data_IF_957048950123
#
_entry.id   IF_957048950123
#
_cell.length_a   1.000
_cell.length_b   1.000
_cell.length_c   1.000
_cell.angle_alpha   90.00
_cell.angle_beta   90.00
_cell.angle_gamma   90.00
#
_symmetry.space_group_name_H-M   'P 1'
#
loop_
_entity.id
_entity.type
_entity.pdbx_description
1 polymer ?
#
# COMPACT_ATOMS: atom_id res chain seq x y z
N UNK A 1 -6.74 -11.84 -21.00
CA UNK A 1 -6.46 -10.45 -21.67
C UNK A 1 -6.34 -10.03 -23.37
N UNK A 2 -6.40 -9.08 -23.83
CA UNK A 2 -6.98 -8.88 -24.80
C UNK A 2 -5.91 -7.97 -25.78
N UNK A 3 -5.00 -7.74 -26.67
CA UNK A 3 -3.78 -6.56 -27.49
C UNK A 3 -4.87 -6.05 -28.78
N UNK A 4 -4.56 -4.91 -28.81
CA UNK A 4 -4.76 -4.90 -30.15
C UNK A 4 -3.81 -3.89 -30.88
N UNK A 5 -3.70 -3.65 -31.72
CA UNK A 5 -3.05 -2.53 -32.79
C UNK A 5 -4.03 -2.32 -33.96
N UNK A 6 -3.70 -0.85 -33.63
CA UNK A 6 -4.58 0.12 -34.80
C UNK A 6 -3.50 0.60 -35.58
N UNK A 7 -3.49 -0.08 -36.86
CA UNK A 7 -2.35 0.44 -37.75
C UNK A 7 -2.81 1.78 -38.23
N UNK A 8 -4.11 1.91 -39.06
CA UNK A 8 -4.21 3.54 -38.98
C UNK A 8 -3.53 5.16 -38.22
N UNK A 9 -3.22 4.80 -36.83
CA UNK A 9 -3.18 5.30 -35.77
C UNK A 9 -1.58 4.83 -35.16
N UNK A 10 -1.01 3.73 -35.96
CA UNK A 10 -0.11 3.46 -35.08
C UNK A 10 0.13 2.90 -33.70
N UNK A 11 -1.11 2.96 -33.12
CA UNK A 11 -1.43 3.09 -31.68
C UNK A 11 -2.03 1.44 -31.49
N UNK A 12 -1.88 1.40 -29.84
CA UNK A 12 -2.50 0.03 -29.28
C UNK A 12 -3.29 0.05 -28.22
N UNK A 13 -4.26 -1.01 -28.18
CA UNK A 13 -5.45 -1.23 -27.54
C UNK A 13 -5.11 -1.88 -26.46
N UNK A 14 -5.21 -2.12 -25.35
CA UNK A 14 -4.74 -3.13 -24.08
C UNK A 14 -5.16 -3.75 -23.02
N UNK A 15 -6.39 -4.34 -23.04
CA UNK A 15 -7.41 -5.05 -22.11
C UNK A 15 -6.87 -6.28 -21.29
N UNK A 16 -6.45 -5.70 -19.76
CA UNK A 16 -5.32 -5.91 -19.05
C UNK A 16 -5.90 -5.64 -17.77
N UNK A 17 -6.33 -6.82 -16.79
CA UNK A 17 -6.47 -7.04 -15.22
C UNK A 17 -5.55 -6.78 -14.24
N UNK A 18 -4.39 -5.90 -15.07
CA UNK A 18 -3.20 -5.35 -14.02
C UNK A 18 -3.97 -4.38 -12.81
N UNK A 19 -2.73 -4.78 -11.52
CA UNK A 19 -3.40 -3.21 -10.70
C UNK A 19 -2.19 -1.96 -11.11
N UNK A 20 -2.68 -0.88 -11.07
CA UNK A 20 -2.16 0.07 -10.76
C UNK A 20 -1.24 0.64 -12.25
N UNK A 21 -2.42 1.17 -13.27
CA UNK A 21 -2.15 1.03 -15.13
C UNK A 21 -0.96 2.18 -14.78
N UNK A 22 -1.55 3.36 -14.32
CA UNK A 22 -0.54 4.63 -14.63
C UNK A 22 1.18 4.09 -14.22
N UNK A 23 1.49 3.10 -13.53
CA UNK A 23 3.06 2.76 -13.14
C UNK A 23 3.04 1.40 -14.21
N UNK A 24 2.53 0.87 -15.19
CA UNK A 24 2.89 -0.28 -16.16
C UNK A 24 2.65 0.75 -17.75
N UNK A 25 1.92 1.69 -17.78
CA UNK A 25 1.21 2.73 -18.84
C UNK A 25 2.81 2.97 -19.55
N UNK A 26 3.27 3.88 -19.01
CA UNK A 26 4.74 4.34 -19.28
C UNK A 26 6.21 3.44 -19.67
N UNK A 27 6.53 2.39 -19.06
CA UNK A 27 6.97 1.03 -19.46
C UNK A 27 6.57 0.42 -20.40
N UNK A 28 5.38 0.14 -20.55
CA UNK A 28 4.68 -0.33 -21.84
C UNK A 28 4.62 0.64 -23.07
N UNK A 29 4.98 1.85 -22.71
CA UNK A 29 4.77 2.52 -24.14
C UNK A 29 6.34 2.92 -24.38
N UNK A 30 7.07 2.63 -24.06
CA UNK A 30 8.83 2.52 -23.98
C UNK A 30 8.76 1.54 -24.44
N UNK A 31 8.71 0.38 -24.10
CA UNK A 31 8.53 -0.97 -24.86
C UNK A 31 8.72 -1.37 -26.12
N UNK A 32 7.17 -1.13 -26.43
CA UNK A 32 6.57 -0.77 -27.74
C UNK A 32 7.09 0.16 -28.70
N UNK A 33 8.09 1.13 -28.61
CA UNK A 33 8.67 2.26 -28.78
C UNK A 33 7.70 3.30 -29.72
N UNK A 34 6.66 3.31 -29.02
CA UNK A 34 5.95 4.44 -28.90
C UNK A 34 5.53 5.23 -27.84
N UNK A 35 4.98 6.81 -28.14
CA UNK A 35 4.45 7.81 -27.74
C UNK A 35 3.33 7.09 -26.44
N UNK A 36 3.08 7.81 -25.25
CA UNK A 36 2.69 7.38 -24.27
C UNK A 36 1.07 7.60 -24.67
N UNK A 37 0.50 8.51 -25.54
CA UNK A 37 -0.77 8.98 -26.14
C UNK A 37 -1.07 8.05 -27.44
N UNK A 38 0.03 7.01 -27.78
CA UNK A 38 -0.37 5.82 -28.89
C UNK A 38 -0.77 4.70 -27.99
N UNK A 39 -0.43 4.68 -26.53
CA UNK A 39 -0.89 3.27 -25.86
C UNK A 39 -2.07 3.56 -25.29
N UNK A 40 -2.97 2.89 -25.27
CA UNK A 40 -4.40 2.78 -24.21
C UNK A 40 -4.41 1.86 -23.55
N UNK A 41 -4.14 1.78 -22.25
CA UNK A 41 -4.29 0.39 -21.32
C UNK A 41 -6.28 1.01 -20.48
N UNK A 42 -6.39 -0.55 -20.49
CA UNK A 42 -8.35 -0.61 -20.25
C UNK A 42 -8.03 -1.91 -19.45
N UNK A 43 -8.46 -1.86 -17.83
CA UNK A 43 -9.04 -2.51 -17.40
C UNK A 43 -10.15 -2.97 -17.32
N UNK A 44 -10.51 -4.38 -17.35
CA UNK A 44 -12.14 -4.90 -17.15
C UNK A 44 -12.35 -4.78 -16.14
N UNK A 45 -13.66 -4.31 -16.30
CA UNK A 45 -14.88 -3.47 -14.71
C UNK A 45 -14.59 -4.50 -13.45
N UNK A 46 -14.72 -5.68 -14.21
CA UNK A 46 -14.60 -6.74 -12.73
C UNK A 46 -12.99 -7.74 -12.93
N UNK A 47 -12.67 -8.05 -11.82
CA UNK A 47 -11.13 -8.90 -11.70
C UNK A 47 -11.41 -9.83 -10.31
N UNK A 48 -10.90 -11.02 -10.58
CA UNK A 48 -11.40 -12.23 -9.68
C UNK A 48 -10.26 -12.25 -8.95
N UNK A 49 -10.04 -11.19 -8.15
CA UNK A 49 -9.19 -11.13 -6.89
C UNK A 49 -7.60 -10.76 -7.40
N UNK A 50 -6.63 -10.56 -7.00
CA UNK A 50 -5.29 -10.29 -7.18
C UNK A 50 -4.31 -10.41 -6.06
N UNK A 51 -4.99 -10.24 -5.04
CA UNK A 51 -3.97 -10.47 -3.71
C UNK A 51 -2.74 -9.66 -3.81
N UNK A 52 -2.29 -8.98 -5.10
CA UNK A 52 -0.50 -8.25 -5.71
C UNK A 52 0.00 -9.06 -6.56
N UNK A 53 -0.67 -10.11 -7.33
CA UNK A 53 0.40 -10.63 -8.68
C UNK A 53 0.12 -9.87 -9.67
N UNK A 54 -1.26 -9.28 -9.90
CA UNK A 54 -1.49 -9.07 -11.19
C UNK A 54 -0.91 -7.17 -11.12
N UNK A 55 -0.05 -6.75 -9.65
CA UNK A 55 0.77 -6.05 -9.76
C UNK A 55 2.20 -5.35 -10.44
N UNK A 56 2.76 -6.62 -10.36
CA UNK A 56 3.62 -6.84 -10.98
C UNK A 56 4.10 -6.30 -12.84
N UNK A 57 5.27 -5.69 -13.50
CA UNK A 57 4.83 -5.31 -14.44
C UNK A 57 5.33 -6.75 -15.66
N UNK A 58 4.36 -7.24 -16.41
CA UNK A 58 4.46 -8.22 -17.17
C UNK A 58 5.29 -8.77 -18.55
N UNK A 59 6.01 -8.97 -18.89
CA UNK A 59 6.84 -9.27 -20.27
C UNK A 59 5.41 -9.31 -21.35
N UNK A 60 4.59 -10.51 -21.06
CA UNK A 60 3.42 -10.83 -21.74
C UNK A 60 2.79 -10.22 -22.43
N UNK A 61 2.39 -9.50 -21.98
CA UNK A 61 1.02 -7.92 -22.40
C UNK A 61 1.77 -6.80 -23.08
N UNK A 62 3.48 -7.00 -23.55
CA UNK A 62 3.83 -6.25 -24.54
C UNK A 62 4.52 -7.04 -25.90
N UNK A 63 4.75 -8.71 -25.33
CA UNK A 63 4.85 -9.70 -26.24
C UNK A 63 3.25 -9.70 -27.31
N UNK A 64 2.27 -9.79 -26.56
CA UNK A 64 0.47 -9.92 -27.21
C UNK A 64 0.77 -8.38 -28.32
N UNK A 65 0.63 -7.85 -27.13
CA UNK A 65 0.86 -6.30 -28.57
C UNK A 65 1.56 -6.42 -29.49
N UNK A 66 2.87 -6.99 -29.67
CA UNK A 66 3.62 -7.31 -30.53
C UNK A 66 3.26 -8.03 -31.82
N UNK A 67 2.69 -9.36 -30.46
CA UNK A 67 1.95 -10.32 -31.79
C UNK A 67 0.70 -9.71 -32.43
N UNK A 68 -0.36 -8.82 -31.32
CA UNK A 68 -1.31 -8.06 -32.76
C UNK A 68 -0.79 -7.24 -34.16
N UNK A 69 0.23 -6.70 -33.61
CA UNK A 69 0.53 -6.07 -34.60
C UNK A 69 1.50 -6.91 -35.89
N UNK A 70 2.05 -7.85 -35.53
CA UNK A 70 2.58 -8.93 -36.42
C UNK A 70 1.49 -9.76 -37.23
N UNK A 71 0.21 -10.03 -36.39
CA UNK A 71 -0.63 -10.57 -36.91
C UNK A 71 -1.46 -9.76 -37.61
N UNK A 72 -1.57 -8.65 -37.62
CA UNK A 72 -3.21 -7.53 -38.02
C UNK A 72 -4.48 -7.81 -37.78
N UNK A 73 -4.09 -8.42 -36.25
CA UNK A 73 -5.34 -8.78 -35.61
C UNK A 73 -5.64 -8.99 -34.14
N UNK A 74 -6.45 -8.44 -33.36
CA UNK A 74 -6.16 -8.77 -32.09
C UNK A 74 -6.28 -10.26 -31.39
N UNK A 75 -5.07 -10.33 -30.40
CA UNK A 75 -4.61 -11.28 -29.75
C UNK A 75 -5.32 -11.41 -28.65
N UNK A 76 -5.84 -12.22 -27.68
CA UNK A 76 -6.31 -12.98 -26.82
C UNK A 76 -5.52 -13.83 -25.90
N UNK A 77 -5.10 -13.82 -24.81
CA UNK A 77 -4.64 -14.66 -24.25
C UNK A 77 -4.90 -14.65 -22.87
N UNK A 78 -5.33 -15.98 -22.11
CA UNK A 78 -5.72 -16.41 -20.90
C UNK A 78 -4.51 -17.19 -20.47
N UNK A 79 -4.48 -17.02 -18.85
CA UNK A 79 -3.01 -18.11 -18.71
C UNK A 79 -3.54 -19.12 -17.73
N UNK A 80 -3.26 -20.41 -18.09
CA UNK A 80 -3.72 -21.59 -17.30
C UNK A 80 -3.16 -21.35 -16.00
N UNK A 81 -3.95 -22.29 -14.71
CA UNK A 81 -3.69 -22.60 -13.49
C UNK A 81 -2.21 -22.77 -13.28
N UNK A 82 -1.52 -23.78 -14.28
CA UNK A 82 0.38 -24.10 -14.32
C UNK A 82 1.05 -22.81 -14.85
N UNK A 83 0.54 -22.24 -15.61
CA UNK A 83 1.50 -20.91 -16.54
C UNK A 83 1.03 -19.89 -14.93
N UNK A 84 -0.26 -20.10 -14.52
CA UNK A 84 -0.05 -19.01 -13.12
C UNK A 84 0.78 -18.70 -11.92
N UNK A 85 0.52 -20.26 -11.55
CA UNK A 85 1.78 -20.99 -10.50
C UNK A 85 3.47 -20.98 -10.80
N UNK A 86 3.41 -21.31 -12.03
CA UNK A 86 5.21 -20.74 -12.37
C UNK A 86 5.36 -19.72 -12.97
N UNK A 87 5.13 -18.95 -13.53
CA UNK A 87 5.38 -18.04 -14.14
C UNK A 87 4.58 -16.42 -14.14
N UNK A 88 3.65 -16.42 -12.98
CA UNK A 88 2.91 -15.39 -12.84
C UNK A 88 4.43 -14.37 -11.51
N UNK A 89 3.92 -15.10 -10.18
CA UNK A 89 4.50 -14.10 -9.50
C UNK A 89 4.55 -15.13 -7.96
N UNK A 90 5.92 -14.71 -7.36
CA UNK A 90 6.20 -15.72 -5.76
C UNK A 90 5.91 -14.48 -5.29
N UNK A 91 5.63 -15.04 -4.23
CA UNK A 91 5.91 -14.44 -2.67
C UNK A 91 7.03 -14.22 -2.31
N UNK A 92 7.98 -13.06 -1.79
CA UNK A 92 9.48 -13.15 -1.32
C UNK A 92 9.87 -14.45 -0.62
N UNK A 93 10.71 -14.71 -0.61
CA UNK A 93 11.37 -16.16 0.21
C UNK A 93 12.68 -14.96 0.56
N UNK A 94 12.45 -14.98 1.60
CA UNK A 94 13.43 -14.28 3.21
C UNK A 94 14.05 -15.19 4.01
N UNK A 95 14.90 -15.13 3.93
CA UNK A 95 15.59 -15.93 5.18
C UNK A 95 16.17 -14.46 6.46
N UNK A 96 15.27 -14.21 7.32
CA UNK A 96 16.02 -13.42 8.15
C UNK A 96 16.52 -14.24 9.49
N UNK A 97 17.77 -13.28 9.99
CA UNK A 97 17.97 -13.33 11.17
C UNK A 97 17.87 -12.48 12.30
N UNK A 98 17.37 -12.58 13.50
CA UNK A 98 16.63 -11.51 14.46
C UNK A 98 17.21 -11.38 15.41
N UNK A 99 17.62 -10.93 16.12
CA UNK A 99 18.44 -10.90 17.27
C UNK A 99 18.10 -9.63 18.19
N UNK A 100 17.62 -9.65 19.86
CA UNK A 100 17.52 -8.64 20.43
C UNK A 100 18.44 -8.58 21.98
N UNK A 101 18.58 -7.29 22.01
CA UNK A 101 19.07 -6.94 23.81
C UNK A 101 18.21 -6.42 24.35
N UNK A 102 17.68 -7.33 25.33
CA UNK A 102 16.56 -7.25 26.43
C UNK A 102 17.27 -7.51 28.33
N UNK A 103 16.42 -6.40 29.05
CA UNK A 103 16.60 -6.26 30.11
C UNK A 103 15.90 -7.98 30.63
N UNK A 104 15.70 -8.20 31.89
CA UNK A 104 15.15 -9.32 33.22
C UNK A 104 13.72 -8.89 33.23
N UNK A 105 13.33 -7.78 32.87
CA UNK A 105 11.76 -7.67 33.01
C UNK A 105 11.20 -7.13 31.23
N UNK A 106 11.96 -7.81 30.19
CA UNK A 106 11.48 -7.98 29.29
C UNK A 106 11.38 -6.96 28.38
N UNK A 107 11.80 -5.82 28.41
CA UNK A 107 12.17 -4.41 27.84
C UNK A 107 12.90 -4.88 26.81
N UNK A 108 12.60 -4.10 25.16
CA UNK A 108 13.77 -4.47 24.14
C UNK A 108 14.34 -3.14 23.94
N UNK A 109 15.82 -3.49 24.46
CA UNK A 109 16.48 -1.71 24.15
C UNK A 109 16.91 -2.09 22.37
N UNK A 110 17.21 -2.88 21.81
CA UNK A 110 18.45 -2.86 20.77
C UNK A 110 17.47 -4.33 19.87
N UNK A 111 17.51 -3.85 18.43
CA UNK A 111 17.11 -5.27 17.43
C UNK A 111 18.31 -4.75 16.31
N UNK A 112 19.07 -6.65 15.91
CA UNK A 112 19.50 -6.07 14.87
C UNK A 112 19.18 -7.23 14.16
N UNK A 113 18.78 -6.84 12.91
CA UNK A 113 17.98 -7.88 11.75
C UNK A 113 19.34 -7.68 10.63
N UNK A 114 19.45 -9.24 10.42
CA UNK A 114 20.17 -9.63 9.04
C UNK A 114 19.12 -10.16 8.07
N UNK A 115 18.93 -9.43 6.81
CA UNK A 115 18.29 -10.58 6.33
C UNK A 115 18.62 -10.39 4.18
N UNK A 116 18.13 -11.59 4.16
CA UNK A 116 18.66 -12.39 2.52
C UNK A 116 17.05 -12.58 2.31
N UNK A 117 16.88 -11.77 1.07
CA UNK A 117 15.36 -11.85 0.28
C UNK A 117 15.67 -12.39 -1.23
N UNK A 118 15.59 -13.09 -1.71
CA UNK A 118 15.44 -13.92 -3.34
C UNK A 118 14.57 -13.46 -3.70
N UNK A 119 15.37 -12.92 -4.76
CA UNK A 119 14.08 -12.20 -6.10
C UNK A 119 13.69 -12.77 -7.27
N UNK A 120 14.39 -14.06 -7.45
CA UNK A 120 14.00 -14.88 -8.29
C UNK A 120 15.50 -14.85 -9.65
N UNK A 121 15.10 -14.73 -10.39
CA UNK A 121 15.89 -14.59 -11.88
C UNK A 121 16.18 -13.58 -12.17
N UNK A 122 15.57 -12.61 -12.02
CA UNK A 122 15.64 -10.96 -12.40
C UNK A 122 14.66 -9.85 -11.61
N UNK A 123 15.40 -8.84 -11.88
CA UNK A 123 14.67 -7.92 -10.51
C UNK A 123 13.34 -7.27 -11.56
N UNK A 124 11.76 -7.87 -11.10
CA UNK A 124 11.09 -7.15 -11.98
C UNK A 124 9.75 -5.93 -11.05
N UNK A 125 10.41 -5.08 -11.85
CA UNK A 125 9.70 -3.57 -11.19
C UNK A 125 8.12 -3.90 -10.48
N UNK A 126 8.14 -3.85 -8.97
CA UNK A 126 8.60 -3.06 -8.04
C UNK A 126 10.08 -3.37 -7.09
N UNK A 127 10.29 -4.64 -7.57
CA UNK A 127 11.19 -5.38 -6.83
C UNK A 127 12.47 -4.43 -6.63
N UNK A 128 13.60 -3.98 -5.68
CA UNK A 128 13.22 -5.39 -4.35
C UNK A 128 12.32 -4.72 -3.33
N UNK A 129 11.31 -3.77 -3.65
CA UNK A 129 10.64 -3.10 -3.04
C UNK A 129 9.54 -4.10 -1.65
N UNK A 130 9.63 -5.35 -1.64
CA UNK A 130 9.30 -6.08 -0.80
C UNK A 130 10.47 -5.84 0.67
N UNK A 131 11.18 -5.80 0.34
CA UNK A 131 12.53 -5.63 1.47
C UNK A 131 12.38 -4.41 2.46
N UNK A 132 11.73 -3.30 1.25
CA UNK A 132 11.84 -1.99 1.74
C UNK A 132 10.86 -1.13 2.32
N UNK A 133 9.59 -1.71 1.97
CA UNK A 133 8.16 -0.87 2.17
C UNK A 133 8.27 -0.53 3.63
N UNK A 134 8.66 -1.73 4.50
CA UNK A 134 8.50 -2.01 5.82
C UNK A 134 9.57 -1.33 6.60
N UNK A 135 11.10 -0.87 5.78
CA UNK A 135 12.11 -0.68 6.36
C UNK A 135 11.95 0.99 7.54
N UNK A 136 11.28 1.57 7.13
CA UNK A 136 10.72 2.74 7.82
C UNK A 136 10.52 2.82 9.11
N UNK A 137 10.18 1.14 9.11
CA UNK A 137 9.35 0.44 10.66
C UNK A 137 9.65 -0.91 11.19
N UNK A 138 10.91 -1.09 11.07
CA UNK A 138 11.95 -2.62 11.49
C UNK A 138 11.50 -2.89 12.87
N UNK A 139 10.68 -1.76 13.65
CA UNK A 139 10.06 -1.93 14.97
C UNK A 139 8.97 -2.39 15.07
N UNK A 140 7.98 -2.16 14.32
CA UNK A 140 6.94 -2.60 14.71
C UNK A 140 6.08 -1.91 15.69
N UNK A 141 5.31 -2.57 16.37
CA UNK A 141 4.24 -1.90 17.44
C UNK A 141 5.37 -1.17 19.01
N UNK A 142 6.59 -1.59 18.54
CA UNK A 142 7.33 -1.35 19.83
C UNK A 142 8.60 -0.46 19.60
N UNK A 143 8.21 0.30 21.46
CA UNK A 143 9.49 1.16 21.44
C UNK A 143 10.78 1.00 21.77
N UNK A 144 11.04 0.25 20.71
CA UNK A 144 13.28 0.13 20.94
C UNK A 144 13.64 1.12 20.05
N UNK A 145 14.29 1.77 21.32
CA UNK A 145 15.57 2.71 20.69
C UNK A 145 16.60 2.55 19.64
N UNK A 146 17.57 1.47 19.94
CA UNK A 146 18.67 0.99 19.12
C UNK A 146 18.23 0.03 18.01
N UNK A 147 18.77 -0.26 16.93
CA UNK A 147 18.28 -0.61 15.50
C UNK A 147 19.75 -0.42 14.17
N UNK A 148 19.63 -1.95 13.92
CA UNK A 148 20.43 -2.34 13.06
C UNK A 148 19.97 -3.20 12.06
N UNK A 149 20.10 -2.65 10.57
CA UNK A 149 19.77 -3.77 9.41
C UNK A 149 20.56 -3.91 8.42
N UNK A 150 20.97 -5.49 8.02
CA UNK A 150 21.42 -5.58 6.97
C UNK A 150 20.86 -6.45 6.31
N UNK A 151 20.20 -5.25 4.82
CA UNK A 151 19.72 -5.86 3.91
C UNK A 151 20.57 -6.89 2.96
N UNK A 152 20.30 -7.84 2.54
CA UNK A 152 20.99 -8.87 1.51
C UNK A 152 20.01 -8.97 0.33
N UNK A 153 19.90 -8.54 -0.88
CA UNK A 153 19.15 -9.14 -2.05
C UNK A 153 19.72 -10.26 -2.91
N UNK A 154 19.35 -11.81 -3.18
CA UNK A 154 19.93 -12.37 -4.44
C UNK A 154 19.26 -12.59 -5.63
N UNK A 155 19.78 -12.84 -6.52
CA UNK A 155 18.73 -13.39 -7.92
C UNK A 155 19.21 -15.04 -7.71
N UNK A 156 18.20 -15.98 -8.07
CA UNK A 156 18.53 -17.37 -8.12
C UNK A 156 17.80 -17.61 -9.39
N UNK A 157 17.95 -19.39 -9.64
CA UNK A 157 16.93 -19.88 -11.13
C UNK A 157 15.78 -19.98 -10.97
N UNK A 158 14.57 -19.34 -10.33
CA UNK A 158 13.70 -19.03 -9.86
C UNK A 158 12.61 -18.20 -10.72
N UNK A 159 11.26 -18.45 -10.58
CA UNK A 159 10.40 -17.75 -10.96
C UNK A 159 10.59 -16.64 -10.13
N UNK A 160 10.35 -15.20 -10.79
CA UNK A 160 10.37 -13.75 -10.24
C UNK A 160 9.66 -13.26 -9.31
N UNK A 161 9.68 -12.91 -8.01
CA UNK A 161 9.22 -12.66 -6.90
C UNK A 161 8.05 -11.43 -7.41
N UNK A 162 7.44 -10.90 -6.60
CA UNK A 162 6.62 -9.79 -6.35
C UNK A 162 5.92 -9.82 -5.33
N UNK A 163 4.68 -8.70 -5.51
CA UNK A 163 3.70 -8.39 -4.53
C UNK A 163 2.47 -9.53 -4.23
N UNK A 164 2.54 -10.05 -3.01
CA UNK A 164 1.65 -10.31 -2.40
C UNK A 164 1.37 -9.83 -0.86
N UNK A 165 -0.37 -9.72 -0.82
CA UNK A 165 -0.78 -9.20 0.21
C UNK A 165 0.13 -9.19 1.31
N UNK A 166 0.32 -8.08 1.87
CA UNK A 166 0.96 -7.24 2.83
C UNK A 166 2.32 -6.80 2.48
N UNK A 167 3.01 -7.10 1.33
CA UNK A 167 4.08 -6.45 0.42
C UNK A 167 5.33 -6.39 0.74
N UNK A 168 6.07 -7.74 1.65
CA UNK A 168 6.76 -7.80 2.50
C UNK A 168 6.86 -7.79 4.10
N UNK A 169 5.82 -6.97 4.30
CA UNK A 169 5.04 -7.13 6.09
C UNK A 169 5.01 -8.37 6.83
N UNK A 170 4.66 -9.36 6.04
CA UNK A 170 4.36 -10.89 6.80
C UNK A 170 5.80 -11.19 6.94
N UNK A 171 6.85 -11.31 6.35
CA UNK A 171 8.18 -11.74 6.82
C UNK A 171 8.70 -10.90 7.45
N UNK A 172 8.47 -9.53 7.69
CA UNK A 172 8.96 -8.65 8.88
C UNK A 172 7.94 -9.11 10.56
N UNK A 173 6.65 -9.05 10.37
CA UNK A 173 5.71 -9.52 11.70
C UNK A 173 6.16 -10.54 11.29
N UNK A 174 6.39 -11.40 10.69
CA UNK A 174 6.53 -13.37 11.16
C UNK A 174 7.69 -13.27 12.23
N UNK A 175 8.78 -12.52 11.73
CA UNK A 175 10.33 -12.78 12.43
C UNK A 175 10.30 -11.91 13.68
N UNK A 176 9.38 -10.52 13.97
CA UNK A 176 9.42 -10.10 14.78
C UNK A 176 8.86 -10.24 15.81
N UNK A 177 7.15 -10.69 15.62
CA UNK A 177 6.60 -11.28 16.96
C UNK A 177 6.96 -12.85 17.39
N UNK A 178 7.40 -13.18 16.45
CA UNK A 178 8.54 -14.78 16.65
C UNK A 178 9.49 -14.46 17.84
N UNK A 179 9.70 -13.63 17.81
CA UNK A 179 11.21 -12.88 19.00
C UNK A 179 10.21 -12.58 19.84
N UNK A 180 9.69 -11.67 20.26
CA UNK A 180 8.85 -11.30 21.43
C UNK A 180 8.37 -12.26 21.94
N UNK A 181 8.07 -13.90 21.21
CA UNK A 181 7.62 -14.65 21.61
C UNK A 181 8.92 -15.82 22.62
N UNK A 182 10.02 -15.70 21.52
CA UNK A 182 11.09 -16.36 22.64
C UNK A 182 11.50 -15.47 23.09
N UNK A 183 11.82 -14.36 23.54
CA UNK A 183 11.79 -13.35 25.05
C UNK A 183 10.97 -13.61 26.09
N UNK A 184 9.52 -13.89 25.97
CA UNK A 184 8.55 -14.28 26.83
C UNK A 184 8.79 -15.58 27.20
N UNK A 185 9.45 -16.57 26.45
CA UNK A 185 10.04 -17.98 26.99
C UNK A 185 11.00 -18.50 27.41
N UNK A 186 12.04 -17.24 27.20
CA UNK A 186 13.56 -17.26 28.06
C UNK A 186 13.70 -16.75 29.27
N UNK A 187 12.75 -15.36 29.00
CA UNK A 187 12.72 -15.31 30.44
C UNK A 187 11.78 -15.41 31.63
N UNK A 188 10.85 -16.43 30.90
CA UNK A 188 9.58 -17.11 32.01
C UNK A 188 8.38 -15.76 31.86
N UNK A 189 8.43 -14.84 31.19
CA UNK A 189 7.39 -14.01 31.15
C UNK A 189 6.18 -14.50 30.18
N UNK A 190 4.89 -13.79 30.55
CA UNK A 190 3.81 -13.76 29.76
C UNK A 190 4.03 -12.93 28.34
N UNK A 191 3.75 -13.56 27.49
CA UNK A 191 3.77 -13.20 26.55
C UNK A 191 2.78 -11.54 26.01
N UNK A 192 1.79 -11.20 26.51
CA UNK A 192 0.80 -10.13 26.39
C UNK A 192 1.61 -9.44 27.50
N UNK A 193 2.56 -9.34 28.48
CA UNK A 193 3.41 -8.69 29.37
C UNK A 193 4.69 -7.87 28.53
N UNK A 194 5.19 -9.00 27.71
CA UNK A 194 6.53 -8.85 27.01
C UNK A 194 5.81 -7.72 26.02
N UNK A 195 4.51 -7.93 25.38
CA UNK A 195 4.15 -7.24 24.29
C UNK A 195 4.03 -5.38 25.22
N UNK A 196 2.96 -5.64 25.90
CA UNK A 196 2.65 -4.67 26.62
C UNK A 196 3.59 -3.35 27.20
N UNK A 197 5.05 -4.02 27.87
CA UNK A 197 6.00 -3.42 28.29
C UNK A 197 6.55 -2.57 26.87
N UNK A 198 6.66 -3.14 26.07
CA UNK A 198 7.18 -3.10 24.86
C UNK A 198 6.45 -1.61 24.16
N UNK A 199 5.24 -2.02 24.14
CA UNK A 199 4.13 -1.08 23.19
C UNK A 199 4.99 0.18 22.32
N UNK A 200 4.66 0.98 21.96
CA UNK A 200 4.18 2.66 21.66
C UNK A 200 3.44 3.35 22.42
N UNK A 201 3.62 3.76 23.23
CA UNK A 201 2.59 4.97 24.58
C UNK A 201 1.80 6.22 23.49
N UNK A 202 2.90 7.10 23.11
CA UNK A 202 2.84 8.12 22.81
C UNK A 202 3.23 8.43 21.16
N UNK A 203 2.57 9.22 20.58
CA UNK A 203 2.24 9.58 18.84
C UNK A 203 2.27 11.70 18.92
N UNK A 204 2.80 11.74 17.89
CA UNK A 204 3.71 10.86 16.72
C UNK A 204 5.03 10.42 17.37
N UNK A 205 5.21 8.88 17.24
CA UNK A 205 6.24 8.20 17.21
C UNK A 205 7.18 8.62 16.06
N UNK A 206 8.61 8.62 16.38
CA UNK A 206 9.61 8.46 15.29
C UNK A 206 10.37 7.25 16.13
N UNK A 207 10.02 6.25 14.54
CA UNK A 207 11.03 4.70 14.62
C UNK A 207 12.20 5.26 14.32
N UNK A 208 13.25 4.41 14.62
CA UNK A 208 14.80 4.34 15.03
C UNK A 208 15.33 4.72 12.75
N UNK A 209 14.42 4.03 12.43
CA UNK A 209 14.66 4.00 10.97
C UNK A 209 13.88 4.66 10.23
N UNK A 210 13.52 5.96 11.00
CA UNK A 210 12.89 7.26 10.34
C UNK A 210 11.89 7.49 9.74
N UNK A 211 10.30 6.00 9.91
CA UNK A 211 9.44 6.51 9.81
C UNK A 211 8.35 7.55 10.85
N UNK A 212 7.48 7.81 10.55
CA UNK A 212 6.40 8.43 11.78
C UNK A 212 5.20 8.10 11.77
N UNK A 213 5.25 7.46 13.20
CA UNK A 213 3.85 6.63 13.23
C UNK A 213 2.80 7.59 14.00
N UNK A 214 1.55 7.99 12.77
CA UNK A 214 1.20 9.31 12.75
C UNK A 214 0.08 9.43 14.35
N UNK A 215 -0.24 8.17 14.72
CA UNK A 215 -1.71 7.65 15.67
C UNK A 215 -1.54 6.50 15.83
N UNK A 216 -2.32 6.30 17.10
CA UNK A 216 -2.68 4.75 17.49
C UNK A 216 -2.96 5.01 18.76
N UNK A 217 -3.63 4.13 19.20
CA UNK A 217 -3.70 3.43 20.70
C UNK A 217 -3.42 2.18 20.94
N UNK A 218 -2.43 1.55 21.10
CA UNK A 218 -2.07 0.26 20.82
C UNK A 218 -2.44 -0.44 22.48
N UNK A 219 -2.51 0.00 23.31
CA UNK A 219 -2.88 -0.44 24.46
C UNK A 219 -4.23 -0.70 24.72
N UNK A 220 -5.38 0.40 23.76
CA UNK A 220 -6.76 -0.05 23.81
C UNK A 220 -7.03 -1.18 22.80
N UNK A 221 -6.03 -1.68 21.87
CA UNK A 221 -6.39 -2.49 21.03
C UNK A 221 -6.20 -3.75 21.32
N UNK A 222 -5.01 -3.75 22.62
CA UNK A 222 -4.70 -5.10 23.13
C UNK A 222 -5.56 -5.45 24.45
N UNK A 223 -6.04 -4.15 24.89
CA UNK A 223 -7.37 -4.72 26.09
C UNK A 223 -8.58 -5.40 25.46
N UNK A 224 -9.03 -4.12 24.49
CA UNK A 224 -9.59 -4.96 23.61
C UNK A 224 -9.84 -6.20 22.85
N UNK A 225 -8.37 -6.32 22.49
CA UNK A 225 -8.42 -7.50 21.75
C UNK A 225 -8.52 -8.99 22.55
N UNK A 226 -8.05 -8.56 24.26
CA UNK A 226 -7.75 -9.79 25.55
C UNK A 226 -9.51 -9.67 25.66
N UNK A 227 -10.37 -8.70 26.09
CA UNK A 227 -11.56 -8.96 26.49
C UNK A 227 -12.46 -9.45 25.42
N UNK A 228 -12.96 -8.56 24.20
CA UNK A 228 -13.52 -8.78 23.22
C UNK A 228 -13.28 -10.37 22.45
N UNK A 229 -12.09 -10.90 22.28
CA UNK A 229 -11.62 -11.98 21.71
C UNK A 229 -11.47 -13.05 22.62
N UNK A 230 -11.99 -13.21 23.78
CA UNK A 230 -12.80 -14.20 24.87
C UNK A 230 -11.64 -15.06 25.15
N UNK A 231 -10.53 -14.17 25.46
CA UNK A 231 -8.68 -14.93 26.03
C UNK A 231 -9.43 -15.79 26.56
N UNK A 232 -10.16 -16.09 27.97
CA UNK A 232 -10.44 -16.41 29.54
C UNK A 232 -10.60 -18.38 28.52
N UNK A 233 -11.66 -17.96 27.64
CA UNK A 233 -12.17 -19.08 26.88
C UNK A 233 -11.44 -19.90 26.27
N UNK A 234 -10.67 -19.19 25.60
CA UNK A 234 -8.92 -19.87 24.88
C UNK A 234 -8.13 -20.88 25.99
N UNK A 235 -7.87 -19.89 26.91
CA UNK A 235 -7.48 -20.73 28.16
C UNK A 235 -7.98 -22.01 28.59
N UNK A 236 -9.57 -21.97 28.86
CA UNK A 236 -10.12 -22.79 29.37
C UNK A 236 -10.05 -24.16 28.59
N UNK A 237 -9.99 -24.00 27.36
CA UNK A 237 -9.76 -25.01 25.87
C UNK A 237 -8.81 -25.47 25.59
N UNK A 238 -7.44 -25.04 25.82
CA UNK A 238 -6.23 -25.32 26.43
C UNK A 238 -6.14 -25.96 27.08
N UNK A 239 -6.75 -26.07 28.58
CA UNK A 239 -6.53 -26.96 29.95
C UNK A 239 -7.29 -28.45 29.02
N UNK A 240 -8.78 -28.07 28.55
CA UNK A 240 -9.35 -29.06 28.08
C UNK A 240 -8.68 -30.02 27.19
N UNK A 241 -7.89 -29.22 25.98
CA UNK A 241 -7.40 -30.30 24.77
C UNK A 241 -6.14 -30.83 25.10
N UNK A 242 -5.25 -30.23 26.25
CA UNK A 242 -4.14 -30.77 27.08
C UNK A 242 -4.33 -32.07 28.00
N UNK A 243 -5.43 -31.91 28.56
CA UNK A 243 -5.86 -32.82 29.64
C UNK A 243 -6.17 -34.40 28.41
N UNK A 244 -7.16 -33.70 27.61
CA UNK A 244 -7.24 -35.10 26.81
C UNK A 244 -5.74 -35.01 25.74
N UNK A 245 -4.61 -34.83 26.51
CA UNK A 245 -3.58 -35.23 25.54
C UNK A 245 -3.39 -34.73 24.25
N UNK A 246 -4.19 -33.68 23.95
CA UNK A 246 -3.60 -32.67 22.60
C UNK A 246 -2.82 -31.42 22.96
N UNK A 247 -2.17 -31.16 21.54
CA UNK A 247 -1.20 -29.70 21.95
C UNK A 247 -2.03 -29.13 21.40
N UNK A 248 -2.53 -27.55 22.31
CA UNK A 248 -2.98 -26.50 22.12
C UNK A 248 -2.26 -25.59 22.67
N UNK A 249 -2.28 -24.73 21.51
CA UNK A 249 -1.72 -22.90 21.60
C UNK A 249 -2.27 -21.74 20.87
N UNK A 250 -2.16 -20.76 21.84
CA UNK A 250 -2.43 -19.31 22.03
C UNK A 250 -1.65 -18.29 21.62
N UNK A 251 -1.58 -17.62 20.38
CA UNK A 251 -1.03 -17.11 19.45
C UNK A 251 -1.22 -15.44 19.39
N UNK A 252 -0.03 -14.48 20.29
CA UNK A 252 -0.46 -13.09 20.22
C UNK A 252 0.47 -12.47 19.06
N UNK A 253 0.55 -11.53 18.47
CA UNK A 253 0.53 -10.10 17.26
C UNK A 253 0.37 -9.03 17.95
N UNK A 254 1.37 -7.92 17.71
CA UNK A 254 1.24 -6.78 17.52
C UNK A 254 1.79 -5.90 16.65
N UNK A 255 0.98 -5.68 15.66
CA UNK A 255 1.29 -5.64 14.23
C UNK A 255 0.86 -4.11 13.84
N UNK A 256 1.53 -3.40 13.03
CA UNK A 256 1.68 -2.08 12.45
C UNK A 256 1.74 -2.28 11.32
N UNK A 257 0.97 -1.84 10.40
CA UNK A 257 1.07 -1.81 8.81
C UNK A 257 0.98 -0.70 7.81
N UNK A 258 1.99 0.39 7.24
CA UNK A 258 1.60 1.14 6.69
C UNK A 258 0.67 0.90 5.47
N UNK A 259 -0.52 1.51 5.71
CA UNK A 259 -2.27 1.42 4.72
C UNK A 259 -1.87 2.17 3.52
N UNK A 260 -0.75 2.72 3.38
CA UNK A 260 -0.59 3.32 1.81
C UNK A 260 0.75 3.13 1.47
N UNK A 261 0.71 2.99 0.33
CA UNK A 261 2.07 2.70 0.01
C UNK A 261 2.86 4.04 -0.99
N UNK A 262 3.99 4.44 -0.45
CA UNK A 262 5.01 5.29 -0.87
C UNK A 262 6.47 4.88 -1.86
N UNK A 263 6.15 4.56 -3.25
CA UNK A 263 7.58 3.96 -3.73
C UNK A 263 9.09 4.75 -3.29
N UNK A 264 8.87 6.05 -2.66
CA UNK A 264 9.72 6.44 -2.28
C UNK A 264 10.87 6.12 -0.82
N UNK A 265 10.17 4.85 -0.61
CA UNK A 265 11.01 4.15 0.41
C UNK A 265 12.33 3.41 -0.28
N UNK A 266 11.67 2.80 -1.74
CA UNK A 266 13.26 2.51 -2.38
C UNK A 266 14.24 3.14 -2.93
N UNK A 267 14.31 4.70 -2.56
CA UNK A 267 14.89 5.94 -2.32
C UNK A 267 16.10 5.07 -1.22
N UNK A 268 15.50 4.43 -0.22
CA UNK A 268 16.75 3.84 0.94
C UNK A 268 17.61 2.70 0.76
N UNK A 269 17.42 2.51 -0.83
CA UNK A 269 18.80 1.46 -1.23
C UNK A 269 20.08 2.10 -1.81
N UNK A 270 19.96 3.45 -1.69
CA UNK A 270 20.75 4.39 -2.15
C UNK A 270 21.41 5.00 -0.92
N UNK A 271 22.83 5.78 -1.43
CA UNK A 271 23.51 6.12 -0.02
C UNK A 271 22.60 7.63 0.21
N UNK A 272 22.91 7.98 1.55
CA UNK A 272 22.63 9.28 1.76
C UNK A 272 22.73 10.68 1.06
N UNK A 273 24.23 10.76 0.23
CA UNK A 273 24.35 11.10 -0.70
C UNK A 273 23.58 11.54 -2.16
N UNK A 274 23.68 10.04 -2.72
CA UNK A 274 22.71 9.83 -3.61
C UNK A 274 21.04 10.21 -3.90
N UNK A 275 20.51 10.21 -2.68
CA UNK A 275 19.27 10.42 -2.04
C UNK A 275 18.95 12.16 -2.13
N UNK A 276 20.01 12.86 -1.17
CA UNK A 276 20.23 13.96 -1.26
C UNK A 276 20.14 14.46 -2.69
N UNK A 277 21.19 14.11 -4.12
CA UNK A 277 21.10 14.85 -5.10
C UNK A 277 20.16 14.18 -6.03
N UNK A 278 19.27 13.08 -5.47
CA UNK A 278 18.47 12.69 -6.41
C UNK A 278 16.88 13.69 -5.63
N UNK A 279 17.09 14.32 -4.78
CA UNK A 279 15.73 15.13 -4.33
C UNK A 279 14.93 14.05 -3.58
N UNK A 280 13.77 14.94 -2.73
CA UNK A 280 12.77 13.88 -2.08
C UNK A 280 11.92 13.14 -3.18
N UNK A 281 11.80 11.71 -3.19
CA UNK A 281 10.51 11.24 -4.05
C UNK A 281 9.30 10.97 -3.66
N UNK A 282 8.03 11.60 -4.11
CA UNK A 282 6.77 10.63 -3.92
C UNK A 282 6.00 9.86 -4.85
N UNK A 283 5.69 9.09 -4.29
CA UNK A 283 4.95 7.91 -5.34
C UNK A 283 3.52 7.33 -4.83
N UNK A 284 3.09 8.54 -3.68
CA UNK A 284 1.41 8.16 -3.68
C UNK A 284 0.71 9.21 -3.95
N UNK A 285 0.75 9.71 -5.39
CA UNK A 285 -0.47 10.37 -6.08
C UNK A 285 -1.34 9.22 -6.30
N UNK A 286 -2.67 9.71 -6.12
CA UNK A 286 -3.69 9.75 -6.21
C UNK A 286 -4.90 10.85 -6.92
N UNK A 287 -6.08 9.49 -7.99
CA UNK A 287 -6.64 11.27 -8.81
C UNK A 287 -7.77 10.94 -8.39
N UNK A 288 -8.58 11.63 -8.22
CA UNK A 288 -10.46 11.61 -8.51
C UNK A 288 -11.01 12.46 -9.64
N UNK A 289 -11.75 12.63 -10.68
CA UNK A 289 -12.39 13.07 -11.35
C UNK A 289 -13.86 13.18 -10.97
N UNK A 290 -14.55 14.26 -10.56
CA UNK A 290 -15.88 14.20 -10.43
C UNK A 290 -16.48 15.42 -11.51
N UNK A 291 -18.00 14.42 -12.29
CA UNK A 291 -18.45 15.56 -12.79
C UNK A 291 -19.95 15.36 -12.88
N UNK A 292 -21.00 16.25 -12.23
CA UNK A 292 -21.99 16.11 -12.00
C UNK A 292 -22.64 16.80 -13.62
N UNK A 293 -23.72 16.10 -13.87
CA UNK A 293 -24.19 16.31 -15.34
C UNK A 293 -25.99 17.42 -15.03
N UNK A 294 -26.49 17.24 -16.20
CA UNK A 294 -27.53 18.69 -16.16
C UNK A 294 -28.92 18.04 -15.34
N UNK A 295 -28.96 16.67 -15.17
CA UNK A 295 -29.98 16.27 -14.57
C UNK A 295 -29.48 15.66 -12.94
N UNK A 296 -28.31 16.61 -12.43
CA UNK A 296 -27.97 16.27 -11.29
C UNK A 296 -27.28 14.64 -10.67
N UNK A 297 -27.04 13.75 -11.93
CA UNK A 297 -26.50 12.68 -11.53
C UNK A 297 -24.90 12.88 -11.26
N UNK A 298 -24.15 12.18 -10.91
CA UNK A 298 -22.86 12.27 -9.99
C UNK A 298 -22.26 11.09 -10.46
N UNK A 299 -21.25 11.74 -11.34
CA UNK A 299 -20.07 10.68 -12.35
C UNK A 299 -18.88 10.96 -11.49
N UNK A 300 -17.94 9.72 -10.82
CA UNK A 300 -16.54 9.87 -10.39
C UNK A 300 -15.76 8.86 -10.78
N UNK A 301 -14.58 8.82 -11.53
CA UNK A 301 -13.36 8.20 -12.11
C UNK A 301 -12.45 8.71 -10.96
N UNK A 302 -11.65 7.22 -10.97
CA UNK A 302 -10.82 7.24 -9.96
C UNK A 302 -9.53 6.65 -10.88
N UNK A 303 -8.17 6.39 -10.01
CA UNK A 303 -7.31 6.08 -10.90
C UNK A 303 -7.05 4.71 -9.92
N UNK A 304 -7.98 4.29 -9.01
CA UNK A 304 -7.63 3.24 -8.45
C UNK A 304 -8.65 2.25 -8.63
N UNK A 305 -8.53 0.86 -9.02
CA UNK A 305 -9.27 -0.06 -9.67
C UNK A 305 -9.52 -1.45 -8.77
N UNK A 306 -10.54 -1.96 -8.77
CA UNK A 306 -11.90 -2.73 -7.93
C UNK A 306 -11.34 -4.62 -8.63
N UNK A 307 -11.40 -5.05 -7.52
CA UNK A 307 -10.89 -6.49 -7.57
C UNK A 307 -11.48 -7.79 -6.24
N UNK A 308 -12.66 -6.87 -6.19
CA UNK A 308 -13.60 -7.64 -5.21
C UNK A 308 -13.08 -6.73 -3.60
N UNK A 309 -12.38 -5.78 -3.19
CA UNK A 309 -12.56 -4.84 -1.99
C UNK A 309 -13.47 -3.93 -2.01
N UNK A 310 -14.60 -3.71 -2.92
CA UNK A 310 -16.05 -2.85 -2.65
C UNK A 310 -15.54 -1.34 -3.47
N UNK A 311 -14.38 -0.97 -4.00
CA UNK A 311 -14.22 0.66 -4.57
C UNK A 311 -15.00 1.10 -4.40
N UNK A 312 -16.11 0.61 -5.68
CA UNK A 312 -17.54 1.13 -6.26
C UNK A 312 -18.02 1.91 -5.41
N UNK A 313 -18.85 0.54 -3.92
CA UNK A 313 -19.17 1.24 -2.94
C UNK A 313 -18.85 2.21 -2.25
N UNK A 314 -17.20 1.87 -1.47
CA UNK A 314 -16.91 3.36 -0.73
C UNK A 314 -16.28 4.47 -1.42
N UNK A 315 -16.89 4.31 -2.57
CA UNK A 315 -16.13 5.90 -3.05
C UNK A 315 -17.78 6.78 -3.22
N UNK A 316 -18.47 5.64 -3.71
CA UNK A 316 -20.34 6.22 -3.90
C UNK A 316 -20.48 7.30 -2.27
N UNK A 317 -20.11 6.26 -1.01
CA UNK A 317 -20.35 6.62 0.36
C UNK A 317 -19.84 8.12 0.27
N UNK A 318 -18.46 7.81 0.04
CA UNK A 318 -17.42 8.71 0.32
C UNK A 318 -17.69 10.17 -0.31
N UNK A 319 -18.42 9.88 -1.65
CA UNK A 319 -18.65 11.12 -2.59
C UNK A 319 -20.32 11.52 -2.23
N UNK A 320 -21.14 10.46 -1.52
CA UNK A 320 -22.80 10.72 -1.19
C UNK A 320 -22.53 11.80 0.02
N UNK A 321 -21.53 11.12 1.14
CA UNK A 321 -21.45 12.17 2.57
C UNK A 321 -21.20 13.62 1.84
N UNK A 322 -20.22 13.62 1.33
CA UNK A 322 -19.33 14.84 0.63
C UNK A 322 -20.17 15.78 0.24
N UNK A 323 -21.38 15.42 -0.26
CA UNK A 323 -22.66 16.01 -1.25
C UNK A 323 -24.09 15.79 -0.61
N UNK A 324 -23.98 15.09 0.40
CA UNK A 324 -24.77 15.36 1.60
C UNK A 324 -26.01 14.63 1.13
N UNK A 325 -25.86 13.21 0.29
CA UNK A 325 -27.13 12.51 -0.70
C UNK A 325 -27.59 11.52 0.15
N UNK A 326 -28.40 11.39 0.76
CA UNK A 326 -28.80 10.58 1.94
C UNK A 326 -27.95 8.78 1.35
N UNK A 327 -27.46 7.95 2.56
CA UNK A 327 -27.05 6.86 1.94
C UNK A 327 -27.70 5.59 1.85
N UNK A 328 -28.40 5.34 0.96
CA UNK A 328 -29.09 4.14 0.56
C UNK A 328 -29.81 4.68 -1.27
N UNK A 329 -28.70 5.05 -1.99
CA UNK A 329 -29.56 5.45 -3.66
C UNK A 329 -28.74 5.60 -4.70
N UNK A 330 -27.49 4.80 -4.73
CA UNK A 330 -26.50 4.36 -5.82
C UNK A 330 -26.78 3.30 -6.57
N UNK A 331 -27.60 2.57 -6.11
CA UNK A 331 -28.74 0.85 -6.39
C UNK A 331 -29.09 1.58 -7.98
N UNK A 332 -28.87 2.17 -8.84
CA UNK A 332 -28.63 2.09 -10.40
C UNK A 332 -27.66 1.72 -11.40
N UNK A 333 -27.11 1.85 -12.52
CA UNK A 333 -26.38 1.76 -13.26
C UNK A 333 -25.90 3.13 -13.58
N UNK A 334 -25.19 3.72 -12.74
CA UNK A 334 -24.45 4.96 -13.34
C UNK A 334 -23.07 3.68 -13.87
N UNK A 335 -22.98 4.04 -14.99
CA UNK A 335 -21.50 3.60 -16.05
C UNK A 335 -20.42 3.94 -15.45
N UNK A 336 -20.01 3.53 -14.97
CA UNK A 336 -18.22 3.83 -14.09
C UNK A 336 -17.78 3.53 -15.60
N UNK A 337 -17.33 4.84 -16.50
CA UNK A 337 -16.26 4.40 -17.31
C UNK A 337 -14.94 4.27 -16.71
N UNK A 338 -14.58 3.11 -16.71
CA UNK A 338 -13.45 2.49 -16.86
C UNK A 338 -12.68 2.78 -17.77
N UNK A 339 -13.66 2.85 -19.56
CA UNK A 339 -12.83 3.51 -20.77
C UNK A 339 -14.36 4.75 -20.88
N UNK A 340 -13.31 5.64 -21.19
CA UNK A 340 -13.89 6.83 -22.31
C UNK A 340 -15.25 6.30 -22.79
N UNK A 341 -16.26 6.42 -22.68
CA UNK A 341 -17.34 5.89 -23.86
C UNK A 341 -16.92 6.31 -25.32
N UNK A 342 -17.13 6.02 -26.23
CA UNK A 342 -17.67 5.76 -27.43
C UNK A 342 -19.44 5.18 -27.66
N UNK A 343 -20.53 5.79 -28.28
CA UNK A 343 -22.21 5.55 -27.61
C UNK A 343 -22.79 4.48 -27.92
N UNK A 344 -23.49 3.35 -27.11
CA UNK A 344 -24.78 3.28 -27.55
C UNK A 344 -25.41 2.64 -26.48
N UNK A 345 -26.39 1.75 -25.82
CA UNK A 345 -27.63 2.48 -26.88
C UNK A 345 -29.11 1.84 -26.24
N UNK A 346 -30.08 2.34 -25.93
CA UNK A 346 -31.56 1.51 -25.48
C UNK A 346 -31.49 1.40 -24.29
N UNK A 347 -32.62 1.85 -23.61
CA UNK A 347 -32.78 1.12 -22.03
C UNK A 347 -34.57 0.03 -22.08
N UNK A 348 -33.95 -0.66 -20.83
CA UNK A 348 -35.05 -1.72 -20.43
C UNK A 348 -35.26 -1.06 -18.94
N UNK A 349 -36.77 -1.07 -18.48
CA UNK A 349 -37.13 -1.25 -17.58
C UNK A 349 -37.57 -1.96 -16.38
N UNK A 350 -37.53 -2.35 -15.08
CA UNK A 350 -38.05 -2.41 -14.14
C UNK A 350 -37.85 -2.24 -12.37
N UNK A 351 -39.31 -2.21 -11.67
CA UNK A 351 -38.96 -1.48 -10.08
C UNK A 351 -38.87 -2.65 -9.65
N UNK A 352 -38.60 -2.65 -8.50
CA UNK A 352 -39.31 -3.25 -6.95
C UNK A 352 -38.25 -2.50 -5.96
N UNK A 353 -39.13 -2.74 -4.45
CA UNK A 353 -39.16 -1.78 -3.21
C UNK A 353 -37.97 -2.63 -2.27
N UNK A 354 -37.38 -2.27 -1.70
CA UNK A 354 -36.23 -2.18 -0.26
C UNK A 354 -36.72 -3.18 0.90
N UNK A 355 -35.66 -3.32 1.91
CA UNK A 355 -35.89 -3.67 2.97
C UNK A 355 -35.14 -3.70 4.01
N UNK A 356 -34.90 -2.68 4.91
CA UNK A 356 -33.65 -2.71 6.32
C UNK A 356 -32.21 -2.62 6.23
N UNK A 357 -31.96 -1.71 7.29
CA UNK A 357 -30.30 -1.05 7.63
C UNK A 357 -29.75 -2.07 8.34
N UNK A 358 -28.56 -2.22 8.56
CA UNK A 358 -27.76 -2.23 9.22
C UNK A 358 -26.50 -0.68 9.61
N UNK A 359 -26.11 -0.42 10.56
CA UNK A 359 -25.74 0.82 11.25
C UNK A 359 -23.90 0.44 11.23
N UNK A 360 -23.13 0.94 10.40
CA UNK A 360 -21.88 1.42 11.14
C UNK A 360 -21.34 2.57 11.14
N UNK A 361 -20.40 3.09 12.14
CA UNK A 361 -19.42 4.16 12.66
C UNK A 361 -18.44 4.56 11.78
N UNK A 362 -17.98 5.49 11.33
CA UNK A 362 -16.81 6.08 10.32
C UNK A 362 -16.11 6.62 11.94
N UNK A 363 -14.92 6.42 12.08
CA UNK A 363 -13.14 7.22 12.71
C UNK A 363 -13.04 8.02 11.81
N UNK A 364 -12.28 9.07 12.58
CA UNK A 364 -11.44 10.29 11.47
C UNK A 364 -12.12 11.10 10.75
N UNK A 365 -13.08 12.12 11.87
CA UNK A 365 -13.75 12.96 11.19
C UNK A 365 -12.58 14.70 11.20
N UNK A 366 -12.58 14.73 9.81
CA UNK A 366 -11.71 16.08 8.86
C UNK A 366 -12.63 16.77 8.05
N UNK A 367 -13.24 17.77 8.46
CA UNK A 367 -14.17 18.70 7.85
C UNK A 367 -13.93 19.36 6.62
N UNK A 368 -13.63 19.19 5.20
CA UNK A 368 -13.00 20.11 3.81
C UNK A 368 -13.81 21.10 3.79
N UNK A 369 -13.31 22.66 4.40
CA UNK A 369 -13.77 23.68 4.09
C UNK A 369 -14.23 23.82 2.40
N UNK A 370 -15.69 23.90 1.84
CA UNK A 370 -15.72 24.45 0.73
C UNK A 370 -16.07 25.96 0.33
N UNK A 371 -15.36 26.39 -0.24
CA UNK A 371 -15.71 28.06 -0.30
C UNK A 371 -16.33 27.67 -1.85
N UNK A 372 -17.57 28.57 -1.47
CA UNK A 372 -19.05 28.29 -2.55
C UNK A 372 -18.45 29.54 -3.64
N UNK A 373 -18.97 29.04 -5.05
CA UNK A 373 -18.85 29.60 -6.03
C UNK A 373 -20.52 30.64 -5.87
N UNK A 374 -20.61 31.36 -5.35
CA UNK A 374 -22.00 32.71 -5.80
C UNK A 374 -22.07 33.06 -7.12
N UNK A 375 -23.63 32.67 -7.83
CA UNK A 375 -23.44 33.56 -9.02
C UNK A 375 -24.26 35.25 -8.70
N UNK A 376 -23.02 36.13 -9.38
CA UNK A 376 -23.46 37.11 -8.96
C UNK A 376 -24.39 37.69 -9.13
N UNK A 377 -25.69 38.15 -8.59
CA UNK A 377 -26.47 38.87 -8.30
C UNK A 377 -27.80 38.44 -7.09
N UNK A 378 -28.04 37.55 -6.67
CA UNK A 378 -28.99 37.04 -5.54
C UNK A 378 -28.32 36.91 -4.37
N UNK A 379 -28.38 37.26 -2.91
CA UNK A 379 -28.11 36.72 -1.47
C UNK A 379 -26.88 37.23 -1.27
N UNK A 380 -26.36 38.70 -1.45
CA UNK A 380 -26.18 39.52 -0.61
C UNK A 380 -26.47 39.44 0.91
N UNK A 381 -26.58 38.26 1.32
CA UNK A 381 -26.68 38.35 2.81
C UNK A 381 -25.82 36.99 3.56
N UNK A 382 -24.34 36.97 4.86
CA UNK A 382 -23.95 36.04 5.36
C UNK A 382 -23.61 34.80 4.71
N UNK A 383 -22.46 35.16 3.86
CA UNK A 383 -21.28 33.96 3.22
C UNK A 383 -20.48 33.73 4.36
N UNK A 384 -20.72 33.00 5.35
CA UNK A 384 -19.57 32.85 6.88
C UNK A 384 -20.95 31.85 7.36
N UNK A 385 -20.87 30.35 7.88
CA UNK A 385 -21.75 29.79 8.27
C UNK A 385 -23.26 29.40 6.79
N UNK A 386 -22.74 28.14 6.30
CA UNK A 386 -23.89 27.73 5.90
C UNK A 386 -23.23 26.12 5.54
N UNK A 387 -23.64 25.59 6.43
CA UNK A 387 -23.70 23.68 6.29
C UNK A 387 -24.80 23.07 5.15
N UNK A 388 -24.08 22.45 4.49
CA UNK A 388 -24.91 21.76 3.87
C UNK A 388 -25.99 20.24 5.01
N UNK A 389 -27.15 20.73 5.19
CA UNK A 389 -27.71 19.81 6.28
C UNK A 389 -27.94 18.62 5.39
N UNK A 390 -28.35 17.51 5.18
CA UNK A 390 -29.37 16.59 4.83
C UNK A 390 -30.21 16.00 4.63
N UNK A 391 -31.14 16.95 3.86
CA UNK A 391 -32.46 16.96 3.66
C UNK A 391 -33.39 17.83 4.08
N UNK A 392 -33.51 19.13 3.38
CA UNK A 392 -34.74 19.88 3.53
C UNK A 392 -34.69 21.36 2.80
N UNK A 393 -35.23 20.91 2.02
CA UNK A 393 -35.90 22.45 1.16
C UNK A 393 -37.44 21.57 0.08
N UNK A 394 -38.14 21.13 0.59
CA UNK A 394 -39.82 22.04 0.04
C UNK A 394 -39.88 22.99 0.22
N UNK A 395 -40.94 23.27 -1.21
CA UNK A 395 -40.97 24.43 -1.36
C UNK A 395 -40.39 26.40 -1.87
N UNK A 396 -39.99 25.82 -2.91
CA UNK A 396 -40.11 27.93 -3.37
C UNK A 396 -40.29 28.11 -4.87
N UNK A 397 -41.19 28.46 -5.06
CA UNK A 397 -42.03 28.82 -6.33
C UNK A 397 -41.33 28.41 -8.00
N UNK A 398 -42.47 29.10 -8.80
CA UNK A 398 -42.26 28.59 -10.02
C UNK A 398 -41.36 29.84 -10.87
N UNK A 399 -40.92 29.63 -11.84
CA UNK A 399 -40.39 31.32 -12.17
C UNK A 399 -39.03 30.98 -13.27
N UNK A 400 -39.64 30.00 -14.54
CA UNK A 400 -39.24 30.10 -16.12
C UNK A 400 -37.97 29.85 -16.13
N UNK A 401 -37.39 29.45 -17.77
CA UNK A 401 -36.46 28.63 -18.41
C UNK A 401 -35.69 29.64 -18.45
N UNK A 402 -33.98 29.51 -18.10
CA UNK A 402 -32.87 29.35 -19.25
C UNK A 402 -31.92 28.67 -19.05
N UNK A 403 -31.19 27.63 -19.94
CA UNK A 403 -30.35 27.01 -19.76
C UNK A 403 -29.00 27.59 -20.26
N UNK A 404 -27.81 27.72 -19.26
CA UNK A 404 -26.54 27.64 -19.57
C UNK A 404 -25.58 27.20 -18.06
N UNK A 405 -25.19 26.18 -18.25
CA UNK A 405 -24.35 25.59 -17.18
C UNK A 405 -23.23 24.87 -18.02
N UNK A 406 -21.73 25.87 -17.98
CA UNK A 406 -20.75 25.06 -18.56
C UNK A 406 -20.38 23.89 -17.85
N UNK A 407 -19.71 23.60 -17.92
CA UNK A 407 -18.98 22.01 -17.55
C UNK A 407 -18.08 22.59 -16.65
N UNK A 408 -18.40 22.76 -14.92
CA UNK A 408 -17.61 22.77 -14.03
C UNK A 408 -16.28 21.32 -13.71
N UNK A 409 -15.58 21.65 -14.43
CA UNK A 409 -13.97 20.68 -13.64
C UNK A 409 -13.85 21.15 -12.63
N UNK A 410 -14.27 20.11 -11.20
CA UNK A 410 -13.50 20.70 -9.80
C UNK A 410 -12.46 19.70 -9.97
N UNK A 411 -11.00 20.27 -9.68
CA UNK A 411 -10.04 19.59 -9.59
C UNK A 411 -9.80 19.78 -7.70
N UNK A 412 -10.32 18.47 -7.52
CA UNK A 412 -9.86 18.59 -5.54
C UNK A 412 -8.47 18.15 -5.47
N UNK A 413 -7.87 18.71 -4.69
CA UNK A 413 -6.69 18.78 -4.46
C UNK A 413 -6.80 18.00 -2.91
N UNK A 414 -6.18 16.84 -1.88
CA UNK A 414 -6.00 16.83 -1.38
C UNK A 414 -4.68 17.72 -0.88
N UNK A 415 -5.22 18.88 -0.17
CA UNK A 415 -4.01 19.52 0.50
C UNK A 415 -3.31 18.97 2.37
N UNK A 416 -2.54 18.28 2.38
CA UNK A 416 -2.19 18.17 3.74
C UNK A 416 -1.59 19.31 4.58
N UNK A 417 -2.48 20.13 5.29
CA UNK A 417 -2.24 21.49 5.77
C UNK A 417 -0.22 20.56 6.46
N UNK A 418 0.32 22.11 5.95
CA UNK A 418 1.67 21.81 6.58
C UNK A 418 1.86 23.14 7.40
N UNK A 419 1.86 22.82 8.94
CA UNK A 419 1.76 23.27 9.74
C UNK A 419 3.66 23.18 10.12
N UNK A 420 3.73 23.95 10.23
CA UNK A 420 5.51 24.15 10.16
C UNK A 420 5.54 24.75 11.65
N UNK A 421 5.92 24.45 12.32
CA UNK A 421 6.42 24.93 13.44
C UNK A 421 7.57 26.04 13.41
N UNK A 422 7.46 26.97 14.20
CA UNK A 422 8.71 28.21 13.62
C UNK A 422 9.64 28.05 14.93
N UNK A 423 10.84 27.00 13.99
CA UNK A 423 12.18 27.17 15.32
C UNK A 423 12.30 28.61 15.24
N UNK A 424 12.61 29.14 16.62
CA UNK A 424 13.20 30.50 17.45
C UNK A 424 14.76 30.88 17.20
N UNK A 425 15.29 31.73 17.07
CA UNK A 425 16.30 31.88 17.13
C UNK A 425 17.43 32.30 17.88
N UNK A 426 18.32 31.92 18.51
CA UNK A 426 19.26 31.91 18.94
C UNK A 426 20.59 30.72 19.13
N UNK A 427 21.97 31.06 19.34
CA UNK A 427 22.85 31.45 19.70
C UNK A 427 23.96 31.60 17.81
N UNK A 428 25.05 32.69 18.62
CA UNK A 428 26.05 32.44 17.17
C UNK A 428 27.18 31.76 17.91
N UNK A 429 28.11 31.15 16.90
CA UNK A 429 29.78 30.75 16.94
C UNK A 429 30.14 29.57 17.45
N UNK A 430 31.29 29.44 16.40
CA UNK A 430 32.05 30.19 15.35
C UNK A 430 32.68 28.38 14.49
N UNK A 431 33.35 28.91 13.31
CA UNK A 431 33.53 27.83 13.01
C UNK A 431 35.16 27.48 12.85
N UNK A 432 35.45 26.32 13.19
CA UNK A 432 36.99 26.24 12.88
C UNK A 432 37.44 25.23 11.93
N UNK A 433 38.48 25.44 11.49
CA UNK A 433 38.87 24.38 9.87
C UNK A 433 39.45 23.48 9.99
N UNK A 434 40.15 22.68 8.80
CA UNK A 434 40.42 21.49 9.36
C UNK A 434 41.96 20.84 9.05
N UNK A 435 42.18 20.46 10.12
CA UNK A 435 44.43 19.75 9.86
C UNK A 435 43.68 18.40 9.26
N UNK A 436 44.97 18.37 8.31
CA UNK A 436 45.31 17.29 8.00
C UNK A 436 46.44 16.62 8.20
N UNK A 437 46.28 15.56 8.08
CA UNK A 437 47.26 14.63 8.38
C UNK A 437 47.18 13.62 7.17
N UNK A 438 48.65 13.08 6.76
CA UNK A 438 49.00 12.19 5.85
C UNK A 438 48.91 10.86 6.63
N UNK A 439 49.42 10.16 5.69
CA UNK A 439 49.45 8.05 6.34
C UNK A 439 50.82 8.02 6.81
N UNK A 440 50.53 6.92 8.26
CA UNK A 440 51.53 5.90 7.97
C UNK A 440 51.46 4.63 8.02
N UNK A 441 51.95 3.58 7.76
CA UNK A 441 52.30 2.56 7.34
C UNK A 441 52.15 1.82 8.78
N UNK A 442 51.45 -0.07 8.84
CA UNK A 442 52.10 -1.07 9.07
C UNK A 442 51.84 -1.68 10.14
N UNK A 443 51.58 -3.19 10.24
CA UNK A 443 51.60 -3.85 11.40
C UNK A 443 50.51 -4.22 12.38
N UNK A 444 49.72 -5.64 12.40
CA UNK A 444 49.11 -5.64 13.94
C UNK A 444 48.47 -6.91 13.97
N UNK A 445 48.84 -7.83 13.43
CA UNK A 445 48.39 -9.41 13.47
C UNK A 445 47.99 -9.52 14.64
N UNK A 446 46.98 -10.25 14.97
CA UNK A 446 46.63 -11.32 16.20
C UNK A 446 45.38 -12.26 15.43
N UNK A 447 45.60 -13.56 15.42
CA UNK A 447 45.13 -14.55 15.01
C UNK A 447 43.94 -15.00 15.96
N UNK A 448 42.61 -15.95 15.35
CA UNK A 448 41.93 -16.68 16.33
C UNK A 448 41.48 -17.28 15.79
N UNK A 449 41.83 -18.71 16.22
CA UNK A 449 41.53 -20.44 15.57
C UNK A 449 40.16 -20.36 15.90
N UNK A 450 40.16 -21.55 14.94
CA UNK A 450 39.52 -22.57 15.27
C UNK A 450 37.93 -22.94 14.18
N UNK A 451 37.91 -23.33 13.15
CA UNK A 451 36.97 -23.76 12.27
C UNK A 451 36.99 -25.22 11.38
N UNK A 452 36.80 -26.33 11.73
CA UNK A 452 37.60 -27.69 11.36
C UNK A 452 36.58 -27.55 9.68
N UNK A 453 37.55 -27.71 8.85
CA UNK A 453 36.86 -27.89 7.28
C UNK A 453 36.52 -29.85 7.72
N UNK A 454 35.33 -30.14 6.59
CA UNK A 454 35.16 -31.58 6.23
C UNK A 454 35.88 -30.54 5.05
N UNK A 455 36.88 -32.03 4.46
CA UNK A 455 37.05 -32.27 3.27
C UNK A 455 36.24 -33.13 2.26
N UNK A 456 35.65 -32.75 1.17
CA UNK A 456 34.39 -33.68 0.59
C UNK A 456 36.01 -34.34 -0.52
N UNK A 457 36.17 -35.82 -0.83
CA UNK A 457 37.09 -36.24 -1.68
C UNK A 457 36.77 -36.34 -3.58
N UNK A 458 37.86 -36.04 -4.36
CA UNK A 458 37.62 -36.11 -5.25
C UNK A 458 37.64 -37.39 -5.82
N UNK A 459 36.43 -38.23 -6.42
CA UNK A 459 36.27 -39.27 -7.75
C UNK A 459 35.73 -38.78 -9.00
N UNK A 460 36.52 -38.28 -10.35
CA UNK A 460 36.23 -39.33 -11.40
C UNK A 460 35.36 -40.52 -11.17
N UNK A 461 34.68 -40.81 -12.12
CA UNK A 461 35.14 -40.75 -13.56
C UNK A 461 33.64 -41.60 -14.11
N UNK A 462 33.26 -41.79 -15.77
CA UNK A 462 32.28 -41.22 -16.14
C UNK A 462 31.23 -41.84 -16.69
N UNK A 463 30.08 -41.82 -16.82
CA UNK A 463 29.26 -41.71 -18.36
C UNK A 463 27.91 -41.00 -18.62
#
# INVERSE_FOLDING_TARGET
>A
MIAEHLPGEDAYEVAANFQGPLAMHPVMALALGVPGNRLRLKTPPDSGGSFGAKHAVFPYVVVMALAARKAGRPVKWVETRLEHLTAATSATNRVTTLTAAVDEHGVITALDWDQLEDCGAYLRAPEPATLYRMHGNMTGAYRVPNLAIRNRVVMTNKTPSGLVRGFGGPQVYFALERLIQKIAVTLGLDPLDVIRRNLVDRFPYRCPAGAVLDSGDYHAAVEQAVSEGGLDALYRRREEARAAGRLYGIGFAAIVEPSISNMGYITTVLTPKERARAGPKGGAQAAAAVALDSLGGISVIIDSLPQGQGHRTVTAQAVGDVFGLPGSATGRRGLFPTAMPRRCGRPCLRRHKPGKRLEFYPSCRDRPLVAGVSSRRRCRAAARNRVLEPGGAAAAERGRRDQQLGNLRLCVRFLRHRDRPRYGRSMRRPLCQPARCRPHSERGIIRRPGARRFCDGDRRRPL
#
